data_IF_638665258049
#
_entry.id   IF_638665258049
#
_cell.length_a   1.000
_cell.length_b   1.000
_cell.length_c   1.000
_cell.angle_alpha   90.00
_cell.angle_beta   90.00
_cell.angle_gamma   90.00
#
_symmetry.space_group_name_H-M   'P 1'
#
loop_
_entity.id
_entity.type
_entity.pdbx_description
1 polymer ?
#
# COMPACT_ATOMS: atom_id res chain seq x y z
N UNK A 1 -80.82 15.87 13.62
CA UNK A 1 -81.51 15.07 14.70
C UNK A 1 -80.98 14.98 15.67
N UNK A 2 -80.89 15.27 17.06
CA UNK A 2 -80.65 14.75 17.87
C UNK A 2 -80.74 13.15 18.57
N UNK A 3 -79.69 12.71 18.24
CA UNK A 3 -79.43 11.17 18.24
C UNK A 3 -79.47 11.09 20.02
N UNK A 4 -80.40 10.27 20.69
CA UNK A 4 -80.79 9.93 21.98
C UNK A 4 -80.73 8.73 22.17
N UNK A 5 -79.82 7.99 23.40
CA UNK A 5 -79.81 7.03 23.52
C UNK A 5 -79.22 6.84 25.02
N UNK A 6 -80.26 6.88 25.53
CA UNK A 6 -80.47 7.32 27.53
C UNK A 6 -79.56 6.46 28.16
N UNK A 7 -79.71 5.67 27.63
CA UNK A 7 -78.74 4.20 28.34
C UNK A 7 -77.37 3.92 28.78
N UNK A 8 -76.95 3.77 27.15
CA UNK A 8 -75.51 3.63 26.78
C UNK A 8 -75.52 4.19 25.15
N UNK A 9 -75.29 5.16 24.80
CA UNK A 9 -74.77 6.08 23.79
C UNK A 9 -73.87 5.52 22.59
N UNK A 10 -72.72 4.85 23.59
CA UNK A 10 -71.97 4.42 22.37
C UNK A 10 -72.18 2.96 22.18
N UNK A 11 -72.99 2.28 22.95
CA UNK A 11 -72.87 0.96 22.75
C UNK A 11 -74.11 0.86 21.35
N UNK A 12 -74.84 1.70 21.72
CA UNK A 12 -76.12 1.73 20.41
C UNK A 12 -75.79 2.03 19.46
N UNK A 13 -74.62 3.25 19.42
CA UNK A 13 -74.24 3.75 17.84
C UNK A 13 -73.49 2.86 17.41
N UNK A 14 -72.41 2.00 18.39
CA UNK A 14 -71.67 0.92 17.26
C UNK A 14 -72.89 -0.16 16.75
N UNK A 15 -73.90 -0.40 17.70
CA UNK A 15 -74.74 -1.80 17.69
C UNK A 15 -75.70 -1.51 16.18
N UNK A 16 -76.25 -0.20 16.09
CA UNK A 16 -77.66 0.12 15.11
C UNK A 16 -76.51 -0.35 13.73
N UNK A 17 -77.65 -0.56 12.75
CA UNK A 17 -77.57 -0.44 11.49
C UNK A 17 -77.33 1.08 11.03
N UNK A 18 -76.24 1.14 10.27
CA UNK A 18 -76.22 2.03 9.77
C UNK A 18 -76.39 2.35 8.25
N UNK A 19 -76.94 0.79 7.53
CA UNK A 19 -76.99 0.81 6.09
C UNK A 19 -78.14 2.01 5.86
N UNK A 20 -77.93 2.20 4.39
CA UNK A 20 -79.36 3.41 3.92
C UNK A 20 -80.45 2.45 4.01
N UNK A 21 -80.73 1.39 3.57
CA UNK A 21 -81.77 0.84 3.58
C UNK A 21 -82.34 0.68 4.78
N UNK A 22 -81.65 0.15 6.13
CA UNK A 22 -82.50 0.47 7.62
C UNK A 22 -82.72 1.87 7.76
N UNK A 23 -82.07 2.78 7.42
CA UNK A 23 -81.90 3.98 7.59
C UNK A 23 -83.00 4.63 7.20
N UNK A 24 -83.75 4.20 6.05
CA UNK A 24 -84.78 4.63 5.11
C UNK A 24 -85.60 4.39 5.71
N UNK A 25 -85.81 3.39 6.79
CA UNK A 25 -86.92 2.81 7.11
C UNK A 25 -87.84 3.45 8.66
N UNK A 26 -86.62 3.53 9.05
CA UNK A 26 -87.11 5.07 10.71
C UNK A 26 -87.59 6.22 10.18
N UNK A 27 -88.65 5.94 10.70
CA UNK A 27 -89.46 6.96 10.76
C UNK A 27 -88.74 8.09 11.91
N UNK A 28 -88.80 9.34 11.65
CA UNK A 28 -88.59 10.47 12.29
C UNK A 28 -89.51 10.64 13.45
N UNK A 29 -88.75 10.40 14.75
CA UNK A 29 -89.40 10.48 16.21
C UNK A 29 -89.95 11.77 16.22
N UNK A 30 -91.68 12.33 16.17
CA UNK A 30 -91.63 12.98 16.87
C UNK A 30 -92.20 13.32 18.18
N UNK A 31 -92.46 12.24 19.24
CA UNK A 31 -92.21 12.93 20.59
C UNK A 31 -91.45 11.83 21.09
N UNK A 32 -91.45 11.93 22.66
CA UNK A 32 -90.78 10.77 23.32
C UNK A 32 -91.16 9.35 23.35
N UNK A 33 -92.46 9.19 22.86
CA UNK A 33 -93.10 7.97 22.80
C UNK A 33 -92.72 7.28 21.56
N UNK A 34 -92.49 8.12 20.67
CA UNK A 34 -91.69 7.51 19.08
C UNK A 34 -90.20 6.41 19.29
N UNK A 35 -89.75 7.07 20.23
CA UNK A 35 -88.38 6.66 20.46
C UNK A 35 -88.55 4.95 20.66
N UNK A 36 -87.27 4.47 20.04
CA UNK A 36 -87.14 3.00 20.23
C UNK A 36 -85.82 2.84 19.97
N UNK A 37 -85.44 2.33 21.29
CA UNK A 37 -83.76 1.96 21.42
C UNK A 37 -83.17 1.21 20.65
N UNK A 38 -82.07 0.98 20.06
CA UNK A 38 -81.49 0.29 18.96
C UNK A 38 -81.27 -1.42 19.87
N UNK A 39 -81.59 -1.39 21.21
CA UNK A 39 -80.72 -2.26 21.97
C UNK A 39 -81.67 -2.67 22.74
N UNK A 40 -83.04 -2.73 22.33
CA UNK A 40 -84.89 -2.83 22.78
C UNK A 40 -84.31 -4.97 22.45
N UNK A 41 -84.50 -5.46 23.23
CA UNK A 41 -84.38 -6.68 23.21
C UNK A 41 -83.20 -7.43 23.10
N UNK A 42 -81.94 -6.30 23.02
CA UNK A 42 -80.47 -7.09 23.22
C UNK A 42 -79.72 -7.27 24.69
N UNK A 43 -79.18 -8.84 24.55
CA UNK A 43 -78.18 -9.08 25.99
C UNK A 43 -76.96 -8.63 25.04
N UNK A 44 -76.76 -7.15 26.12
CA UNK A 44 -75.69 -6.47 26.24
C UNK A 44 -74.21 -7.67 26.80
N UNK A 45 -74.43 -7.66 27.72
CA UNK A 45 -73.36 -9.01 28.15
C UNK A 45 -72.81 -9.80 27.31
N UNK A 46 -73.14 -10.35 25.93
CA UNK A 46 -73.14 -11.22 24.84
C UNK A 46 -72.63 -10.81 23.61
N UNK A 47 -72.35 -9.21 23.74
CA UNK A 47 -72.03 -8.89 22.17
C UNK A 47 -70.47 -8.85 22.77
N UNK A 48 -69.90 -9.61 21.65
CA UNK A 48 -68.27 -9.38 21.46
C UNK A 48 -68.20 -8.61 20.58
N UNK A 49 -66.76 -8.10 21.23
CA UNK A 49 -66.26 -7.21 20.21
C UNK A 49 -64.81 -8.06 19.26
N UNK A 50 -64.80 -7.37 17.65
CA UNK A 50 -63.94 -7.59 16.91
C UNK A 50 -63.53 -6.81 16.72
N UNK A 51 -61.86 -6.95 16.20
CA UNK A 51 -61.12 -6.46 15.11
C UNK A 51 -61.67 -5.97 13.48
N UNK A 52 -61.52 -4.51 13.92
CA UNK A 52 -62.03 -3.71 12.77
C UNK A 52 -61.09 -4.13 11.40
N UNK A 53 -60.90 -5.69 10.79
CA UNK A 53 -60.04 -6.13 9.85
C UNK A 53 -60.01 -5.20 8.86
N UNK A 54 -61.62 -3.99 7.96
CA UNK A 54 -61.68 -3.00 7.28
C UNK A 54 -60.32 -1.87 7.57
N UNK A 55 -60.28 -1.61 8.60
CA UNK A 55 -59.78 -0.53 8.78
C UNK A 55 -58.32 -0.12 8.51
N UNK A 56 -58.19 0.90 8.12
CA UNK A 56 -56.92 1.06 6.80
C UNK A 56 -56.00 1.07 7.72
N UNK A 57 -54.84 0.04 7.69
CA UNK A 57 -53.61 -0.09 8.09
C UNK A 57 -52.90 1.57 9.08
N UNK A 58 -52.97 1.59 10.28
CA UNK A 58 -52.67 3.10 10.96
C UNK A 58 -50.81 3.10 9.67
N UNK A 59 -51.29 4.44 9.65
CA UNK A 59 -49.51 5.14 9.37
C UNK A 59 -48.92 4.96 10.56
N UNK A 60 -47.50 4.32 9.72
CA UNK A 60 -46.66 4.14 10.37
C UNK A 60 -45.91 4.91 11.21
N UNK A 61 -45.98 6.28 11.14
CA UNK A 61 -45.29 7.03 11.74
C UNK A 61 -45.72 7.63 13.04
N UNK A 62 -46.66 7.46 13.57
CA UNK A 62 -47.33 7.95 15.16
C UNK A 62 -46.80 6.94 15.87
N UNK A 63 -46.67 8.01 17.26
CA UNK A 63 -45.65 7.01 18.32
C UNK A 63 -46.21 5.79 18.98
N UNK A 64 -44.82 4.95 19.68
CA UNK A 64 -45.89 3.77 19.93
C UNK A 64 -46.75 3.15 20.55
N UNK A 65 -47.24 4.34 21.41
CA UNK A 65 -47.99 3.52 23.17
C UNK A 65 -49.43 4.43 23.32
N UNK A 66 -50.13 4.68 22.25
CA UNK A 66 -51.12 4.74 22.35
C UNK A 66 -51.62 4.78 20.87
N UNK A 67 -51.61 3.22 20.24
CA UNK A 67 -52.26 2.58 19.46
C UNK A 67 -53.57 2.05 20.04
N UNK A 68 -54.72 2.92 19.67
CA UNK A 68 -55.76 1.42 19.60
C UNK A 68 -56.72 0.92 18.41
N UNK A 69 -56.64 0.03 18.39
CA UNK A 69 -56.83 -0.61 17.01
C UNK A 69 -58.62 -0.70 16.60
N UNK A 70 -59.15 0.02 15.77
CA UNK A 70 -60.77 0.12 16.10
C UNK A 70 -61.47 -1.13 16.30
N UNK A 71 -62.48 -1.31 16.82
CA UNK A 71 -62.98 -2.57 17.42
C UNK A 71 -64.68 -2.10 16.70
N UNK A 72 -65.92 -3.51 16.55
CA UNK A 72 -67.16 -3.45 15.77
C UNK A 72 -67.49 -4.35 16.98
N UNK A 73 -69.03 -4.80 17.08
CA UNK A 73 -69.77 -5.67 17.50
C UNK A 73 -69.24 -6.99 16.06
N UNK A 74 -69.42 -8.64 16.40
CA UNK A 74 -69.45 -9.16 15.54
C UNK A 74 -70.67 -9.86 15.27
N UNK A 75 -70.56 -9.80 13.99
CA UNK A 75 -72.12 -10.39 12.80
C UNK A 75 -72.73 -8.75 12.84
N UNK A 76 -72.17 -7.65 13.00
CA UNK A 76 -72.23 -6.65 12.88
C UNK A 76 -72.14 -5.42 12.13
N UNK A 77 -71.52 -5.73 10.72
CA UNK A 77 -71.05 -4.89 9.57
C UNK A 77 -71.48 -3.61 9.16
N UNK A 78 -73.16 -3.54 9.03
CA UNK A 78 -73.45 -1.83 8.99
C UNK A 78 -73.13 -0.87 10.42
N UNK A 79 -72.73 -2.12 11.16
CA UNK A 79 -72.43 -0.78 12.28
C UNK A 79 -70.85 -0.11 12.67
N UNK A 80 -70.88 1.26 13.58
CA UNK A 80 -70.07 2.00 13.73
C UNK A 80 -68.96 0.84 14.61
N UNK A 81 -67.54 1.77 14.02
CA UNK A 81 -66.62 1.32 14.98
C UNK A 81 -66.58 2.14 16.59
N UNK A 82 -66.00 1.79 17.51
CA UNK A 82 -65.90 1.72 18.92
C UNK A 82 -65.06 3.41 18.50
N UNK A 83 -64.36 3.64 17.75
CA UNK A 83 -63.43 5.09 17.24
C UNK A 83 -64.48 5.82 17.15
N UNK A 84 -65.03 5.53 15.77
CA UNK A 84 -66.36 6.66 15.50
C UNK A 84 -67.91 7.02 15.76
N UNK A 85 -67.85 6.03 16.67
CA UNK A 85 -69.35 6.06 17.87
C UNK A 85 -68.89 7.00 18.65
N UNK A 86 -67.24 7.46 19.33
CA UNK A 86 -66.84 8.02 20.28
C UNK A 86 -66.43 9.38 19.29
N UNK A 87 -66.01 9.54 18.39
CA UNK A 87 -65.70 10.66 17.56
C UNK A 87 -67.51 11.38 16.86
N UNK A 88 -68.24 10.80 16.92
CA UNK A 88 -69.66 11.57 16.60
C UNK A 88 -69.99 11.94 18.50
N UNK A 89 -69.98 11.45 19.31
CA UNK A 89 -70.54 11.75 20.77
C UNK A 89 -69.23 12.68 21.34
N UNK A 90 -68.14 12.81 20.64
CA UNK A 90 -67.53 13.69 21.04
C UNK A 90 -67.55 15.03 20.19
N UNK A 91 -68.36 14.99 18.88
CA UNK A 91 -68.92 16.31 18.03
C UNK A 91 -69.58 17.69 18.96
N UNK A 92 -68.98 18.68 18.84
CA UNK A 92 -69.27 19.99 19.19
C UNK A 92 -70.62 20.53 18.59
N UNK A 93 -71.55 20.87 18.39
CA UNK A 93 -72.85 21.77 17.95
C UNK A 93 -72.73 22.73 16.77
N UNK A 94 -71.66 23.46 16.92
CA UNK A 94 -71.00 23.81 16.07
C UNK A 94 -70.30 23.58 14.85
N UNK A 95 -70.17 22.21 15.03
CA UNK A 95 -69.63 21.31 13.62
C UNK A 95 -70.20 20.68 12.92
N UNK A 96 -71.91 20.77 13.40
CA UNK A 96 -73.02 20.19 12.89
C UNK A 96 -73.42 21.56 11.31
N UNK A 97 -72.94 22.72 11.46
CA UNK A 97 -73.21 23.78 10.35
C UNK A 97 -72.67 23.20 9.35
N UNK A 98 -73.88 23.59 8.14
CA UNK A 98 -73.16 23.16 6.66
C UNK A 98 -72.19 24.06 6.15
N UNK A 99 -71.56 24.93 6.74
CA UNK A 99 -70.12 25.47 6.47
C UNK A 99 -69.04 24.40 6.75
N UNK A 100 -69.37 23.60 7.92
CA UNK A 100 -68.35 22.65 8.06
C UNK A 100 -68.29 21.42 7.49
N UNK A 101 -69.95 21.02 6.92
CA UNK A 101 -70.17 19.63 5.91
C UNK A 101 -69.23 19.94 4.62
N UNK A 102 -69.39 21.20 4.60
CA UNK A 102 -68.85 21.40 3.14
C UNK A 102 -67.23 21.46 2.82
N UNK A 103 -66.77 21.91 4.64
CA UNK A 103 -65.07 21.92 4.67
C UNK A 103 -64.76 20.44 4.88
N UNK A 104 -65.43 19.81 5.35
CA UNK A 104 -65.42 18.93 5.77
C UNK A 104 -65.13 17.23 4.26
N UNK A 105 -65.87 17.94 3.59
CA UNK A 105 -65.82 17.15 1.91
C UNK A 105 -65.16 17.83 1.23
N UNK A 106 -64.81 18.66 1.39
CA UNK A 106 -63.06 18.99 0.64
C UNK A 106 -62.15 18.75 0.97
N UNK A 107 -61.68 19.26 2.43
CA UNK A 107 -60.45 17.90 3.31
C UNK A 107 -60.49 16.53 2.50
N UNK A 108 -61.68 15.59 2.59
CA UNK A 108 -61.69 14.66 2.23
C UNK A 108 -61.54 14.50 0.94
N UNK A 109 -61.86 15.03 -0.13
CA UNK A 109 -61.63 15.02 -1.42
C UNK A 109 -60.18 15.55 -1.73
N UNK A 110 -59.64 16.18 -0.76
CA UNK A 110 -58.11 16.56 -1.32
C UNK A 110 -57.47 15.11 -0.60
N UNK A 111 -57.70 14.64 0.77
CA UNK A 111 -57.14 14.01 0.89
C UNK A 111 -57.33 12.45 0.46
N UNK A 112 -58.65 12.11 -0.57
CA UNK A 112 -58.84 11.34 -0.98
C UNK A 112 -57.68 11.33 -2.67
N UNK A 113 -57.27 12.51 -2.85
CA UNK A 113 -56.40 13.16 -4.14
C UNK A 113 -55.36 12.53 -3.96
N UNK A 114 -54.97 13.19 -2.85
CA UNK A 114 -53.45 12.90 -1.88
C UNK A 114 -53.13 10.83 -1.55
N UNK A 115 -54.04 10.84 -1.23
CA UNK A 115 -54.26 8.98 -0.59
C UNK A 115 -53.77 8.46 -2.29
N UNK A 116 -54.81 8.86 -3.26
CA UNK A 116 -54.57 8.19 -4.63
C UNK A 116 -52.90 8.02 -5.06
N UNK A 117 -52.57 8.98 -5.32
CA UNK A 117 -51.13 9.73 -5.51
C UNK A 117 -50.10 8.89 -4.91
N UNK A 118 -50.58 8.94 -3.39
CA UNK A 118 -49.55 8.34 -2.43
C UNK A 118 -49.32 6.62 -2.99
N UNK A 119 -50.57 5.86 -3.20
CA UNK A 119 -50.79 4.74 -3.37
C UNK A 119 -50.07 4.42 -4.93
N UNK A 120 -49.85 5.31 -6.42
CA UNK A 120 -49.46 5.32 -7.54
C UNK A 120 -48.26 5.43 -7.08
N UNK A 121 -47.77 6.36 -6.36
CA UNK A 121 -46.11 6.16 -6.00
C UNK A 121 -45.67 5.07 -5.36
N UNK A 122 -46.21 4.61 -4.53
CA UNK A 122 -45.95 2.83 -3.78
C UNK A 122 -45.58 2.29 -4.73
N UNK A 123 -46.64 2.07 -5.40
CA UNK A 123 -47.27 0.80 -6.50
C UNK A 123 -45.93 0.53 -7.85
N UNK A 124 -45.48 2.28 -7.98
CA UNK A 124 -44.63 1.88 -9.37
C UNK A 124 -42.84 2.44 -9.38
N UNK A 125 -42.38 1.68 -9.29
CA UNK A 125 -40.89 2.22 -9.15
C UNK A 125 -40.25 3.23 -9.60
N UNK A 126 -40.81 2.98 -10.94
CA UNK A 126 -40.32 4.55 -11.92
C UNK A 126 -40.83 5.95 -11.45
N UNK A 127 -42.15 6.09 -10.81
CA UNK A 127 -42.53 7.21 -9.99
C UNK A 127 -41.51 7.42 -8.82
N UNK A 128 -41.14 6.59 -8.39
CA UNK A 128 -40.43 6.66 -7.57
C UNK A 128 -38.86 7.09 -7.49
N UNK A 129 -38.39 6.68 -8.62
CA UNK A 129 -36.94 6.78 -8.89
C UNK A 129 -37.48 8.54 -9.74
N UNK A 130 -38.45 8.81 -10.22
CA UNK A 130 -38.89 9.74 -10.54
C UNK A 130 -38.63 11.18 -9.42
N UNK A 131 -39.38 10.60 -8.66
CA UNK A 131 -39.13 11.71 -7.73
C UNK A 131 -38.50 11.70 -6.09
N UNK A 132 -37.73 10.90 -6.67
CA UNK A 132 -36.23 10.84 -5.99
C UNK A 132 -35.20 11.46 -7.14
N UNK A 133 -35.17 11.33 -7.98
CA UNK A 133 -34.71 12.40 -9.01
C UNK A 133 -34.60 14.00 -9.07
N UNK A 134 -36.06 14.02 -9.29
CA UNK A 134 -36.51 15.44 -8.52
C UNK A 134 -35.82 15.85 -6.89
N UNK A 135 -36.15 15.16 -6.15
CA UNK A 135 -35.81 15.72 -5.24
C UNK A 135 -33.97 16.22 -4.92
N UNK A 136 -33.67 14.78 -5.62
CA UNK A 136 -31.89 15.02 -5.93
C UNK A 136 -31.38 16.58 -6.48
N UNK A 137 -31.97 16.89 -7.54
CA UNK A 137 -32.48 17.76 -8.72
C UNK A 137 -32.42 19.38 -7.94
N UNK A 138 -33.79 19.11 -7.06
CA UNK A 138 -33.81 20.38 -6.05
C UNK A 138 -32.52 20.56 -4.92
N UNK A 139 -32.06 19.82 -4.58
CA UNK A 139 -30.92 19.57 -2.98
C UNK A 139 -30.28 20.43 -3.82
N UNK A 140 -29.24 19.88 -5.52
CA UNK A 140 -28.32 20.27 -5.88
C UNK A 140 -28.48 21.57 -6.50
N UNK A 141 -29.80 22.26 -6.67
CA UNK A 141 -29.72 24.01 -6.75
C UNK A 141 -29.75 24.78 -5.57
N UNK A 142 -29.84 23.79 -4.24
CA UNK A 142 -30.29 24.45 -3.31
C UNK A 142 -28.32 24.96 -2.40
N UNK A 143 -27.95 23.76 -3.05
CA UNK A 143 -26.60 23.26 -2.33
C UNK A 143 -25.33 23.09 -3.31
N UNK A 144 -25.52 22.99 -4.96
CA UNK A 144 -24.77 22.55 -5.67
C UNK A 144 -23.48 23.74 -5.81
N UNK A 145 -22.90 23.68 -6.46
CA UNK A 145 -21.70 24.37 -7.53
C UNK A 145 -22.23 26.09 -6.99
N UNK A 146 -22.93 26.68 -7.58
CA UNK A 146 -23.67 27.82 -7.61
C UNK A 146 -24.60 28.40 -6.32
N UNK A 147 -24.30 27.49 -4.94
CA UNK A 147 -24.52 27.85 -3.53
C UNK A 147 -22.85 28.49 -3.13
N UNK A 148 -22.74 29.75 -2.11
CA UNK A 148 -21.67 30.57 -2.08
C UNK A 148 -20.51 29.43 -1.03
N UNK A 149 -20.05 28.70 -1.42
CA UNK A 149 -18.59 28.06 -1.07
C UNK A 149 -19.36 26.51 -1.78
N UNK A 150 -20.04 26.39 -2.88
CA UNK A 150 -20.26 25.47 -3.22
C UNK A 150 -19.31 24.80 -4.62
N UNK A 151 -18.50 25.47 -4.88
CA UNK A 151 -17.26 25.58 -6.61
C UNK A 151 -16.74 24.44 -5.52
N UNK A 152 -16.21 23.43 -6.55
CA UNK A 152 -14.81 22.52 -6.05
C UNK A 152 -13.47 23.77 -5.38
N UNK A 153 -12.89 23.65 -4.30
CA UNK A 153 -12.01 24.43 -4.50
C UNK A 153 -10.19 23.89 -4.57
N UNK A 154 -10.58 22.87 -5.51
CA UNK A 154 -9.23 22.41 -5.27
C UNK A 154 -9.16 22.09 -6.50
N UNK A 155 -7.66 21.66 -7.49
CA UNK A 155 -7.88 21.46 -8.87
C UNK A 155 -7.34 20.42 -8.74
N UNK A 156 -7.93 19.60 -10.33
CA UNK A 156 -6.82 18.50 -10.65
C UNK A 156 -5.62 18.43 -11.41
N UNK A 157 -4.37 17.90 -11.24
CA UNK A 157 -3.58 18.27 -12.14
C UNK A 157 -2.66 16.98 -11.49
N UNK A 158 -1.88 16.70 -12.52
CA UNK A 158 -0.86 15.75 -12.96
C UNK A 158 0.09 15.88 -11.49
N UNK A 159 0.46 14.45 -10.97
CA UNK A 159 1.67 15.10 -9.52
C UNK A 159 3.12 15.14 -10.40
N UNK A 160 3.54 16.28 -9.77
CA UNK A 160 4.83 17.08 -10.14
C UNK A 160 5.52 15.48 -9.85
N UNK A 161 6.69 15.44 -10.71
CA UNK A 161 7.63 14.66 -10.07
C UNK A 161 8.57 15.66 -9.27
N UNK A 162 8.66 15.46 -8.16
CA UNK A 162 9.75 16.28 -7.31
C UNK A 162 10.50 15.15 -6.99
N UNK A 163 11.37 16.03 -7.72
CA UNK A 163 12.89 15.62 -8.26
C UNK A 163 13.47 15.36 -6.36
N UNK A 164 13.88 14.56 -6.19
CA UNK A 164 14.29 14.16 -4.65
C UNK A 164 15.65 14.76 -4.67
N UNK A 165 15.96 15.83 -4.09
CA UNK A 165 17.00 17.01 -4.11
C UNK A 165 17.75 15.39 -2.92
N UNK A 166 18.81 15.22 -3.51
CA UNK A 166 19.49 14.24 -2.67
C UNK A 166 20.52 15.22 -1.41
N UNK A 167 20.27 14.47 -0.17
CA UNK A 167 20.94 15.50 0.85
C UNK A 167 22.17 15.73 0.16
N UNK A 168 22.49 14.83 -0.71
CA UNK A 168 24.10 14.70 -1.12
C UNK A 168 24.36 16.39 -1.89
N UNK A 169 23.46 16.59 -2.62
CA UNK A 169 23.46 18.36 -3.22
C UNK A 169 23.81 19.41 -2.39
N UNK A 170 23.69 19.28 -0.72
CA UNK A 170 23.99 19.86 0.41
C UNK A 170 25.43 19.49 0.81
N UNK A 171 26.13 19.14 -0.03
CA UNK A 171 27.52 18.60 0.74
C UNK A 171 28.61 19.72 -0.30
N UNK A 172 29.50 20.39 0.15
CA UNK A 172 30.53 20.85 -1.09
C UNK A 172 31.04 19.82 -1.12
N UNK A 173 31.02 19.90 -2.58
CA UNK A 173 32.55 18.81 -3.26
C UNK A 173 33.64 19.43 -3.25
N UNK A 174 34.82 18.67 -2.23
CA UNK A 174 35.76 18.63 -1.88
C UNK A 174 36.38 17.79 -2.49
N UNK A 175 38.17 18.06 -2.80
CA UNK A 175 38.84 16.70 -3.73
C UNK A 175 39.54 16.30 -2.14
N UNK A 176 38.96 14.64 -2.09
CA UNK A 176 39.95 14.57 -1.06
C UNK A 176 40.88 12.88 -1.29
N UNK A 177 41.62 12.81 -0.22
CA UNK A 177 42.45 11.31 -0.47
C UNK A 177 42.41 10.52 0.96
N UNK A 178 41.07 9.63 0.40
CA UNK A 178 40.77 8.21 1.10
C UNK A 178 42.39 7.31 1.53
N UNK A 179 42.67 6.80 2.50
CA UNK A 179 43.74 6.40 2.89
C UNK A 179 42.80 5.42 4.17
N UNK A 180 43.21 4.06 3.42
CA UNK A 180 42.70 2.90 4.24
C UNK A 180 44.27 2.03 5.06
N UNK A 181 44.40 1.65 6.04
CA UNK A 181 45.54 1.00 6.67
C UNK A 181 45.09 -0.75 6.65
N UNK A 182 46.11 -1.03 6.32
CA UNK A 182 46.28 -3.02 6.92
C UNK A 182 44.99 -3.44 7.78
N UNK A 183 45.10 -2.73 9.22
CA UNK A 183 44.33 -3.15 9.76
C UNK A 183 43.06 -2.58 9.73
N UNK A 184 42.50 -1.63 8.79
CA UNK A 184 41.67 -1.05 8.61
C UNK A 184 41.10 0.16 9.03
N UNK A 185 42.13 1.17 9.49
CA UNK A 185 41.77 2.25 9.96
C UNK A 185 41.85 3.20 8.56
N UNK A 186 40.64 4.19 8.79
CA UNK A 186 40.56 4.83 7.52
C UNK A 186 40.83 6.63 7.82
N UNK A 187 40.96 7.23 6.94
CA UNK A 187 40.59 8.79 7.17
C UNK A 187 40.61 9.14 5.70
N UNK A 188 40.33 10.62 5.55
CA UNK A 188 39.96 11.43 4.43
C UNK A 188 41.08 12.35 4.62
N UNK A 189 41.98 12.81 3.90
CA UNK A 189 43.16 13.84 4.04
C UNK A 189 42.37 14.79 3.16
N UNK A 190 42.46 16.45 2.81
CA UNK A 190 42.04 17.32 2.04
C UNK A 190 42.96 17.06 0.91
N UNK A 191 42.27 17.84 -0.48
CA UNK A 191 43.32 17.17 -1.71
C UNK A 191 43.32 16.26 -2.39
N UNK A 192 44.05 15.99 -3.53
CA UNK A 192 44.68 14.72 -4.01
C UNK A 192 46.14 14.59 -3.68
N UNK A 193 46.46 13.72 -2.62
CA UNK A 193 47.79 13.72 -2.30
C UNK A 193 48.56 12.66 -2.83
N UNK A 194 50.03 13.01 -3.63
CA UNK A 194 50.98 11.79 -4.70
C UNK A 194 50.53 10.76 -3.55
N UNK A 195 50.61 9.50 -4.32
CA UNK A 195 51.04 7.74 -3.92
C UNK A 195 51.85 7.62 -2.92
N UNK A 196 53.08 8.69 -3.68
CA UNK A 196 54.56 8.58 -3.13
C UNK A 196 54.57 9.07 -1.81
N UNK A 197 53.55 10.33 -1.34
CA UNK A 197 53.68 11.01 -0.01
C UNK A 197 53.89 9.66 1.08
N UNK A 198 54.96 10.37 2.01
CA UNK A 198 55.13 9.24 3.36
C UNK A 198 53.86 9.66 4.20
N UNK A 199 53.18 8.74 4.81
CA UNK A 199 52.37 8.34 5.46
C UNK A 199 52.35 7.96 6.62
N UNK A 200 51.95 8.36 7.87
CA UNK A 200 51.87 8.30 9.44
C UNK A 200 50.89 6.73 9.75
N UNK A 201 51.02 5.68 10.13
CA UNK A 201 50.46 4.67 10.61
C UNK A 201 50.83 4.42 12.03
N UNK A 202 49.83 3.73 12.61
CA UNK A 202 49.58 3.09 14.07
C UNK A 202 50.88 2.29 14.08
N UNK A 203 51.27 1.82 15.33
CA UNK A 203 52.58 1.33 15.42
C UNK A 203 52.48 -0.35 14.87
N UNK A 204 52.83 -1.05 14.21
CA UNK A 204 52.65 -2.29 13.53
C UNK A 204 51.68 -2.37 12.60
N UNK A 205 51.16 -1.17 11.80
CA UNK A 205 50.54 -0.87 10.91
C UNK A 205 50.59 -0.42 9.63
N UNK A 206 50.53 -0.50 8.33
CA UNK A 206 50.73 -0.03 7.11
C UNK A 206 50.31 0.45 6.22
N UNK A 207 50.71 0.56 4.78
CA UNK A 207 49.48 1.23 3.46
C UNK A 207 48.65 0.15 2.96
N UNK A 208 47.92 0.46 2.68
CA UNK A 208 46.92 -0.75 1.82
C UNK A 208 46.35 0.00 0.83
N UNK A 209 45.09 0.76 0.82
CA UNK A 209 44.19 1.64 0.18
C UNK A 209 44.71 3.07 0.29
N UNK A 210 44.90 3.59 -1.03
CA UNK A 210 45.38 5.43 -1.23
C UNK A 210 44.26 5.40 -2.72
N UNK A 211 43.11 6.47 -2.44
CA UNK A 211 42.19 6.76 -3.10
C UNK A 211 41.89 7.81 -3.11
N UNK A 212 41.78 8.74 -4.62
CA UNK A 212 41.58 9.89 -5.31
C UNK A 212 39.85 9.77 -4.85
N UNK A 213 39.20 10.98 -4.33
CA UNK A 213 38.26 10.77 -4.07
C UNK A 213 37.12 12.36 -3.97
N UNK A 214 36.25 12.16 -3.94
CA UNK A 214 35.74 13.87 -3.77
C UNK A 214 34.17 13.46 -2.46
N UNK A 215 34.23 14.61 -1.39
CA UNK A 215 33.25 14.30 -0.56
C UNK A 215 32.42 13.80 -0.85
N UNK A 216 31.62 14.41 -1.94
CA UNK A 216 30.39 13.88 -2.38
C UNK A 216 30.50 12.14 -3.22
N UNK A 217 31.41 11.35 -3.23
CA UNK A 217 31.54 10.20 -3.60
C UNK A 217 30.61 9.01 -2.46
N UNK A 218 30.70 7.70 -3.20
CA UNK A 218 30.18 6.77 -2.27
C UNK A 218 31.68 5.44 -2.52
N UNK A 219 32.25 5.15 -1.42
CA UNK A 219 32.99 4.54 -1.38
C UNK A 219 32.45 2.91 -0.90
N UNK A 220 32.93 1.79 -1.76
CA UNK A 220 32.42 0.86 -1.70
C UNK A 220 33.70 0.33 -1.00
N UNK A 221 33.37 -0.64 0.01
CA UNK A 221 34.17 -2.05 0.56
C UNK A 221 34.12 -3.41 0.11
N UNK A 222 34.72 -3.78 -0.14
CA UNK A 222 33.88 -5.44 -0.63
C UNK A 222 35.12 -6.34 0.84
N UNK A 223 33.89 -6.44 1.21
CA UNK A 223 35.06 -7.28 2.80
C UNK A 223 34.86 -9.42 2.22
N UNK A 224 36.00 -9.80 3.21
CA UNK A 224 35.96 -11.24 3.05
C UNK A 224 35.32 -12.28 3.11
N UNK A 225 34.02 -12.51 3.85
CA UNK A 225 32.73 -12.30 3.75
C UNK A 225 31.75 -12.07 2.76
N UNK A 226 31.79 -12.06 1.52
CA UNK A 226 31.48 -11.46 0.19
C UNK A 226 30.52 -10.24 0.49
N UNK A 227 30.39 -9.54 1.37
CA UNK A 227 29.22 -8.24 2.03
C UNK A 227 30.17 -6.97 0.59
N UNK A 228 29.55 -6.29 0.14
CA UNK A 228 29.82 -4.86 -0.12
C UNK A 228 29.31 -4.35 1.01
N UNK A 229 30.09 -3.18 1.36
CA UNK A 229 29.77 -1.54 2.26
C UNK A 229 29.75 -0.59 1.56
N UNK A 230 28.84 0.58 1.75
CA UNK A 230 28.67 1.76 1.03
C UNK A 230 28.80 2.65 2.25
N UNK A 231 29.93 3.51 2.26
CA UNK A 231 30.26 4.49 2.87
C UNK A 231 30.20 6.21 1.78
N UNK A 232 29.81 7.04 2.49
CA UNK A 232 29.81 8.37 2.42
C UNK A 232 31.20 9.06 2.81
N UNK A 233 31.79 9.37 1.34
CA UNK A 233 32.71 9.87 1.89
C UNK A 233 33.40 11.44 2.81
N UNK A 234 32.20 11.96 2.54
CA UNK A 234 32.02 13.57 3.81
C UNK A 234 31.73 12.80 5.06
N UNK A 235 31.62 11.00 5.41
CA UNK A 235 31.64 11.19 6.87
C UNK A 235 32.84 10.58 7.33
N UNK A 236 33.77 10.35 6.27
CA UNK A 236 35.07 9.82 6.46
C UNK A 236 35.72 10.91 7.71
N UNK A 237 36.32 9.98 8.67
CA UNK A 237 37.36 11.24 9.35
C UNK A 237 38.68 11.89 9.31
N UNK A 238 38.62 13.26 9.47
CA UNK A 238 40.02 13.86 9.22
C UNK A 238 41.32 14.04 9.41
N UNK A 239 42.01 14.08 8.71
CA UNK A 239 43.77 13.69 7.76
C UNK A 239 44.25 14.11 9.38
N UNK A 240 43.83 14.66 10.18
CA UNK A 240 44.96 15.14 11.58
C UNK A 240 45.22 14.38 12.34
N UNK A 241 44.67 12.77 12.15
CA UNK A 241 44.90 11.57 13.49
C UNK A 241 45.17 10.53 12.47
N UNK A 242 45.20 8.95 13.00
CA UNK A 242 45.62 8.01 12.32
C UNK A 242 44.10 7.62 11.74
N UNK A 243 43.33 8.50 11.80
CA UNK A 243 42.06 7.56 11.31
C UNK A 243 40.80 6.84 12.66
N UNK A 244 40.17 6.51 11.99
CA UNK A 244 38.89 5.82 12.83
C UNK A 244 39.16 4.29 12.15
N UNK A 245 38.88 2.94 13.07
CA UNK A 245 38.43 1.76 13.03
C UNK A 245 37.53 1.98 11.83
N UNK A 246 37.33 1.35 10.46
CA UNK A 246 36.41 1.34 9.75
C UNK A 246 34.84 0.45 10.35
N UNK A 247 35.11 -0.46 11.08
CA UNK A 247 34.73 -1.32 11.84
C UNK A 247 33.24 -0.28 13.01
N UNK A 248 33.51 0.77 13.03
CA UNK A 248 32.94 1.96 13.70
C UNK A 248 31.49 2.22 12.76
N UNK A 249 32.01 2.27 11.53
CA UNK A 249 31.08 2.89 10.16
C UNK A 249 30.09 2.04 9.93
N UNK A 250 30.44 0.92 9.66
CA UNK A 250 29.93 0.29 8.77
C UNK A 250 30.18 -1.70 9.92
N UNK A 251 29.40 -2.62 9.61
CA UNK A 251 29.01 -3.68 10.42
C UNK A 251 29.89 -5.06 9.98
N UNK A 252 31.41 -4.57 10.40
CA UNK A 252 32.23 -5.39 9.14
C UNK A 252 32.41 -6.27 10.42
N UNK A 253 32.29 -7.51 10.48
CA UNK A 253 32.25 -8.76 11.38
C UNK A 253 34.36 -9.22 11.56
N UNK A 254 34.92 -9.21 12.63
CA UNK A 254 36.01 -9.60 13.08
C UNK A 254 37.04 -10.06 12.51
N UNK A 255 36.37 -11.41 12.04
CA UNK A 255 37.01 -11.99 11.14
C UNK A 255 37.05 -12.23 9.53
N UNK A 256 36.56 -10.66 9.52
CA UNK A 256 36.10 -10.45 7.82
C UNK A 256 37.19 -9.22 7.29
N UNK A 257 38.07 -9.67 6.93
CA UNK A 257 39.13 -8.71 6.17
C UNK A 257 38.38 -7.61 4.94
N UNK A 258 39.14 -6.44 4.71
CA UNK A 258 39.07 -5.88 3.45
C UNK A 258 39.65 -6.50 2.54
N UNK A 259 38.90 -6.53 1.85
CA UNK A 259 39.26 -7.33 0.10
C UNK A 259 40.30 -6.03 -0.85
N UNK A 260 39.08 -5.63 -1.28
CA UNK A 260 38.98 -3.71 -1.98
C UNK A 260 38.37 -2.91 -1.25
N UNK A 261 38.66 -1.96 -1.61
CA UNK A 261 37.90 -0.12 -1.43
C UNK A 261 38.07 0.91 -2.62
N UNK A 262 37.17 0.96 -3.07
CA UNK A 262 37.14 1.82 -4.39
C UNK A 262 35.93 2.87 -4.47
N UNK A 263 36.09 3.84 -4.75
CA UNK A 263 35.30 5.10 -5.68
C UNK A 263 33.92 4.10 -6.29
N UNK A 264 32.42 4.47 -6.26
CA UNK A 264 31.73 4.07 -6.91
C UNK A 264 31.21 4.35 -8.28
N UNK A 265 31.15 3.93 -9.15
CA UNK A 265 31.05 4.49 -10.32
C UNK A 265 29.82 3.56 -11.28
N UNK A 266 28.75 3.95 -11.37
CA UNK A 266 27.35 3.22 -11.69
C UNK A 266 27.39 2.71 -12.82
N UNK A 267 28.09 3.01 -14.13
CA UNK A 267 28.32 2.08 -15.09
C UNK A 267 29.62 0.84 -15.16
N UNK A 268 29.72 0.93 -14.29
CA UNK A 268 31.08 -0.16 -13.92
C UNK A 268 30.65 -1.90 -13.63
N UNK A 269 31.26 -2.63 -14.37
CA UNK A 269 31.17 -3.91 -13.96
C UNK A 269 32.17 -4.47 -12.91
N UNK A 270 32.14 -5.54 -11.99
CA UNK A 270 32.98 -6.09 -11.08
C UNK A 270 33.18 -7.48 -10.98
N UNK A 271 33.85 -8.35 -11.40
CA UNK A 271 34.19 -9.50 -11.39
C UNK A 271 34.52 -9.75 -10.00
N UNK A 272 33.45 -10.68 -9.31
CA UNK A 272 33.64 -10.95 -7.81
C UNK A 272 34.09 -12.71 -8.04
N UNK A 273 34.55 -13.18 -7.06
CA UNK A 273 35.07 -14.49 -6.55
C UNK A 273 35.34 -14.94 -5.65
N UNK A 274 35.45 -16.13 -4.98
CA UNK A 274 35.86 -16.57 -4.28
C UNK A 274 37.16 -17.63 -4.13
N UNK A 275 37.90 -18.13 -3.17
CA UNK A 275 38.85 -18.73 -3.15
C UNK A 275 38.80 -20.21 -3.41
N UNK A 276 37.59 -20.54 -3.32
CA UNK A 276 37.17 -22.18 -3.82
C UNK A 276 36.86 -22.16 -5.36
N UNK A 277 37.28 -20.57 -5.83
CA UNK A 277 37.01 -20.20 -7.49
C UNK A 277 36.03 -20.32 -7.95
N UNK A 278 35.20 -20.40 -7.00
CA UNK A 278 33.20 -19.37 -7.74
C UNK A 278 33.16 -18.35 -7.86
N UNK A 279 32.86 -17.79 -9.06
CA UNK A 279 32.72 -16.44 -9.32
C UNK A 279 31.61 -15.94 -10.13
N UNK A 280 31.05 -14.53 -10.62
CA UNK A 280 30.68 -13.94 -11.44
C UNK A 280 30.40 -12.35 -11.53
N UNK A 281 29.55 -11.68 -13.32
CA UNK A 281 29.94 -10.35 -13.06
C UNK A 281 28.83 -9.80 -11.89
N UNK A 282 29.36 -8.75 -11.65
CA UNK A 282 27.94 -7.97 -11.17
C UNK A 282 27.77 -6.59 -11.43
N UNK A 283 26.78 -5.76 -11.56
CA UNK A 283 26.80 -4.52 -11.91
C UNK A 283 27.13 -3.22 -10.75
N UNK A 284 27.83 -2.64 -10.66
CA UNK A 284 28.12 -2.04 -9.46
C UNK A 284 26.78 -1.37 -9.31
N UNK A 285 26.10 -0.87 -9.48
CA UNK A 285 24.85 -0.41 -9.43
C UNK A 285 23.78 -1.29 -8.24
N UNK A 286 24.52 -2.84 -8.22
CA UNK A 286 23.59 -3.75 -7.92
C UNK A 286 24.41 -3.87 -6.78
N UNK A 287 25.69 -3.23 -6.37
CA UNK A 287 26.33 -3.37 -5.00
C UNK A 287 26.27 -2.89 -3.58
N UNK A 288 25.71 -1.40 -4.28
CA UNK A 288 25.31 -0.44 -3.05
C UNK A 288 24.26 -1.44 -2.37
N UNK A 289 25.40 -0.59 -0.66
CA UNK A 289 24.41 -1.21 0.47
C UNK A 289 23.31 0.37 0.77
N UNK A 290 22.12 -0.14 1.34
CA UNK A 290 21.33 1.08 2.37
C UNK A 290 21.82 1.08 3.74
N UNK A 291 22.23 -0.22 4.46
CA UNK A 291 22.26 -0.18 5.98
C UNK A 291 23.88 -0.35 5.99
N UNK A 292 24.24 -0.29 7.53
CA UNK A 292 25.78 -0.41 7.65
C UNK A 292 25.94 -1.70 7.98
N UNK A 293 25.26 -2.73 7.58
CA UNK A 293 25.45 -4.33 7.23
C UNK A 293 26.18 -4.73 6.42
N UNK A 294 25.87 -3.44 5.30
CA UNK A 294 26.18 -3.92 3.93
C UNK A 294 25.45 -4.80 3.04
N UNK A 295 25.34 -5.03 2.11
CA UNK A 295 24.86 -6.04 0.84
C UNK A 295 25.43 -7.29 0.59
N UNK A 296 24.89 -8.34 0.79
CA UNK A 296 25.41 -9.86 0.47
C UNK A 296 25.67 -9.47 -0.91
N UNK A 297 26.97 -10.35 -1.99
CA UNK A 297 26.67 -10.14 -2.83
C UNK A 297 27.69 -11.55 -3.43
N UNK A 298 28.42 -11.82 -3.00
CA UNK A 298 28.97 -13.35 -3.20
C UNK A 298 28.77 -13.95 -1.57
N UNK A 299 28.14 -15.49 -1.84
CA UNK A 299 27.73 -16.18 -0.99
C UNK A 299 28.90 -17.32 -0.75
N UNK A 300 29.60 -16.64 0.16
CA UNK A 300 30.41 -17.85 0.84
C UNK A 300 30.50 -18.58 1.84
N UNK A 301 30.17 -19.89 1.58
CA UNK A 301 29.80 -20.35 2.40
C UNK A 301 31.34 -21.88 3.15
N UNK A 302 31.10 -22.36 4.51
CA UNK A 302 31.55 -22.89 5.09
C UNK A 302 33.23 -21.93 5.44
N UNK A 303 34.09 -22.55 4.99
CA UNK A 303 35.64 -21.84 5.06
C UNK A 303 35.99 -20.96 3.63
N UNK A 304 35.21 -20.71 2.99
CA UNK A 304 35.54 -20.12 1.62
C UNK A 304 35.36 -18.47 1.85
N UNK A 305 36.51 -17.76 1.67
CA UNK A 305 36.55 -16.53 1.59
C UNK A 305 36.44 -16.14 0.40
N UNK A 306 35.72 -14.66 0.25
CA UNK A 306 35.98 -13.39 -1.01
C UNK A 306 37.62 -13.09 -0.83
N UNK A 307 38.21 -13.18 -2.52
CA UNK A 307 39.18 -13.02 -2.55
C UNK A 307 39.18 -12.37 -4.16
N UNK A 308 38.76 -12.02 -4.67
CA UNK A 308 38.79 -11.12 -6.04
C UNK A 308 37.68 -10.20 -5.88
N UNK A 309 37.58 -8.95 -5.90
CA UNK A 309 36.55 -8.11 -6.67
C UNK A 309 37.95 -6.99 -7.14
N UNK A 310 37.37 -6.83 -9.04
CA UNK A 310 38.31 -6.00 -9.84
C UNK A 310 36.95 -5.51 -10.95
N UNK A 311 37.55 -4.47 -11.33
CA UNK A 311 36.46 -3.85 -12.46
C UNK A 311 36.77 -5.02 -13.76
N UNK A 312 35.72 -5.13 -14.44
CA UNK A 312 35.98 -6.18 -15.70
C UNK A 312 36.31 -4.74 -16.88
N UNK A 313 37.32 -5.38 -17.24
CA UNK A 313 37.93 -4.76 -18.37
C UNK A 313 37.97 -5.72 -19.89
N UNK A 314 37.61 -5.17 -20.96
CA UNK A 314 37.73 -5.99 -22.05
C UNK A 314 37.01 -7.34 -22.06
N UNK A 315 37.21 -8.51 -23.00
CA UNK A 315 36.53 -9.45 -23.04
C UNK A 315 36.90 -11.07 -22.96
N UNK A 316 38.01 -11.10 -21.84
CA UNK A 316 38.62 -12.25 -21.58
C UNK A 316 38.78 -12.16 -20.00
N UNK A 317 38.31 -13.12 -19.63
CA UNK A 317 39.08 -13.54 -18.39
C UNK A 317 40.11 -14.42 -17.82
N UNK A 318 41.30 -14.09 -17.55
CA UNK A 318 42.20 -14.51 -16.74
C UNK A 318 42.12 -14.87 -15.06
N UNK A 319 42.36 -16.68 -14.84
CA UNK A 319 42.74 -16.64 -13.56
C UNK A 319 43.95 -17.37 -13.05
N UNK A 320 44.25 -17.45 -12.29
CA UNK A 320 45.53 -18.62 -11.46
C UNK A 320 44.97 -19.04 -10.16
N UNK A 321 45.37 -20.23 -10.28
CA UNK A 321 45.19 -20.79 -9.01
C UNK A 321 46.51 -21.51 -8.13
N UNK A 322 46.80 -21.40 -6.68
CA UNK A 322 47.50 -21.60 -5.87
C UNK A 322 48.72 -22.46 -6.30
N UNK A 323 47.81 -23.65 -7.16
CA UNK A 323 48.87 -24.85 -7.97
C UNK A 323 49.50 -23.89 -9.53
N UNK A 324 49.69 -22.97 -9.45
CA UNK A 324 50.20 -21.98 -10.47
C UNK A 324 49.81 -22.59 -12.00
N UNK A 325 48.37 -22.50 -11.83
CA UNK A 325 48.11 -22.78 -13.50
C UNK A 325 47.19 -21.61 -13.63
N UNK A 326 47.26 -21.17 -15.03
CA UNK A 326 46.18 -20.09 -15.49
C UNK A 326 45.39 -20.95 -16.57
N UNK A 327 44.44 -20.21 -16.34
CA UNK A 327 43.42 -20.57 -17.76
C UNK A 327 43.21 -19.20 -17.99
N UNK A 328 42.86 -18.99 -19.17
CA UNK A 328 42.08 -17.83 -20.32
C UNK A 328 40.39 -18.34 -20.46
N UNK A 329 39.48 -17.60 -20.50
CA UNK A 329 38.65 -17.88 -21.35
C UNK A 329 37.66 -16.35 -21.53
N UNK A 330 36.48 -16.39 -22.15
CA UNK A 330 35.53 -15.37 -22.61
C UNK A 330 35.02 -15.15 -21.48
N UNK A 331 34.84 -13.71 -21.38
CA UNK A 331 34.45 -13.16 -20.28
C UNK A 331 32.46 -13.39 -20.32
N UNK A 332 32.11 -13.92 -22.02
CA UNK A 332 30.57 -14.11 -22.38
C UNK A 332 30.40 -15.67 -21.54
N UNK A 333 31.51 -15.86 -20.55
CA UNK A 333 31.01 -17.51 -20.12
C UNK A 333 30.67 -17.42 -18.95
N UNK A 334 31.11 -16.03 -18.04
CA UNK A 334 30.38 -15.48 -16.90
C UNK A 334 29.26 -14.99 -16.88
N UNK A 335 27.93 -15.70 -15.75
CA UNK A 335 27.17 -15.13 -15.93
C UNK A 335 27.02 -13.63 -15.01
N UNK A 336 26.39 -12.72 -15.20
CA UNK A 336 25.94 -11.50 -14.58
C UNK A 336 24.74 -11.60 -13.64
N UNK A 337 25.26 -11.66 -12.39
CA UNK A 337 24.19 -11.28 -11.09
C UNK A 337 24.01 -10.55 -10.62
N UNK A 338 23.27 -9.91 -9.22
CA UNK A 338 22.90 -9.38 -8.37
C UNK A 338 24.04 -9.91 -6.97
N UNK A 339 23.60 -10.98 -7.01
CA UNK A 339 23.90 -12.26 -6.01
C UNK A 339 24.06 -13.55 -6.12
N UNK A 340 24.97 -14.22 -5.32
CA UNK A 340 25.00 -15.74 -5.88
C UNK A 340 26.23 -16.11 -5.16
N UNK A 341 26.31 -17.35 -5.57
CA UNK A 341 27.76 -18.47 -5.09
C UNK A 341 28.86 -17.72 -6.71
N UNK A 342 27.85 -17.93 -7.95
CA UNK A 342 28.52 -17.69 -8.81
C UNK A 342 29.16 -18.94 -9.50
N UNK A 343 29.67 -19.25 -10.74
CA UNK A 343 30.01 -20.72 -11.15
C UNK A 343 31.69 -20.37 -11.17
N UNK A 344 31.77 -22.07 -11.41
CA UNK A 344 33.63 -22.10 -11.03
C UNK A 344 34.05 -21.47 -12.72
N UNK A 345 34.84 -20.66 -11.74
CA UNK A 345 36.04 -20.31 -12.88
C UNK A 345 37.48 -21.22 -13.63
N UNK A 346 37.94 -21.91 -12.40
CA UNK A 346 38.69 -23.02 -13.11
C UNK A 346 38.25 -24.28 -11.84
N UNK A 347 39.00 -25.04 -12.15
CA UNK A 347 39.19 -26.37 -11.38
C UNK A 347 40.39 -27.08 -10.90
N UNK A 348 40.34 -26.73 -9.54
CA UNK A 348 41.57 -27.23 -8.67
C UNK A 348 41.23 -28.31 -8.28
N UNK A 349 42.60 -29.27 -8.17
CA UNK A 349 43.01 -30.43 -8.05
C UNK A 349 43.42 -30.46 -6.27
N UNK A 350 44.42 -29.18 -6.18
CA UNK A 350 44.64 -28.70 -4.39
C UNK A 350 45.12 -27.60 -4.64
N UNK A 351 44.14 -26.51 -3.93
CA UNK A 351 44.29 -25.25 -3.68
C UNK A 351 42.91 -25.04 -4.08
N UNK A 352 42.95 -23.39 -4.19
CA UNK A 352 41.73 -22.42 -4.78
C UNK A 352 42.13 -21.58 -5.50
N UNK A 353 41.73 -20.60 -6.04
CA UNK A 353 41.72 -19.23 -6.34
C UNK A 353 42.69 -18.59 -6.42
N UNK A 354 43.89 -18.27 -6.43
CA UNK A 354 45.11 -16.95 -5.95
C UNK A 354 44.57 -15.26 -6.22
N UNK A 355 44.13 -15.80 -7.83
CA UNK A 355 44.17 -14.50 -8.06
C UNK A 355 42.91 -14.36 -9.59
N UNK A 356 42.23 -13.10 -10.31
CA UNK A 356 41.75 -13.55 -11.49
C UNK A 356 42.06 -12.00 -11.94
N UNK A 357 42.07 -11.85 -13.44
CA UNK A 357 41.83 -10.23 -13.88
C UNK A 357 41.12 -10.66 -14.92
N UNK A 358 40.25 -9.73 -15.82
CA UNK A 358 39.85 -9.07 -16.77
C UNK A 358 40.78 -8.31 -17.93
N UNK A 359 40.91 -8.64 -19.19
CA UNK A 359 41.57 -7.93 -20.24
C UNK A 359 41.01 -7.79 -21.74
N UNK A 360 41.31 -6.99 -22.21
CA UNK A 360 40.94 -7.46 -23.88
C UNK A 360 41.81 -8.46 -24.72
N UNK A 361 41.31 -9.45 -25.04
CA UNK A 361 41.90 -10.61 -25.61
C UNK A 361 43.18 -10.50 -26.96
N UNK A 362 42.70 -8.87 -27.44
CA UNK A 362 43.41 -8.39 -28.59
C UNK A 362 44.95 -8.05 -28.11
N UNK A 363 44.50 -7.37 -27.16
CA UNK A 363 45.87 -6.53 -25.94
C UNK A 363 46.94 -7.45 -25.50
N UNK A 364 46.38 -8.61 -25.53
CA UNK A 364 47.37 -9.44 -24.63
C UNK A 364 47.08 -9.42 -22.79
N UNK A 365 47.19 -10.43 -22.14
CA UNK A 365 48.11 -10.51 -20.65
C UNK A 365 48.78 -9.52 -20.15
N UNK A 366 48.47 -8.75 -19.86
CA UNK A 366 49.78 -8.40 -18.89
C UNK A 366 49.59 -8.62 -17.30
N UNK A 367 51.28 -8.55 -16.99
CA UNK A 367 51.53 -8.94 -15.27
C UNK A 367 53.12 -8.24 -15.03
N UNK A 368 53.16 -8.14 -13.95
CA UNK A 368 54.29 -8.18 -13.53
C UNK A 368 55.50 -8.69 -13.47
N UNK A 369 56.19 -8.73 -14.06
CA UNK A 369 57.39 -9.72 -13.81
C UNK A 369 58.08 -9.56 -11.70
N UNK A 370 58.75 -10.56 -11.39
CA UNK A 370 59.33 -10.48 -10.13
C UNK A 370 60.91 -9.62 -9.46
N UNK A 371 60.92 -8.89 -10.74
CA UNK A 371 62.12 -7.67 -10.99
C UNK A 371 60.78 -6.04 -11.13
N UNK A 372 59.79 -6.69 -11.09
CA UNK A 372 58.88 -5.74 -11.28
C UNK A 372 58.66 -4.47 -12.71
N UNK A 373 58.93 -5.47 -13.49
CA UNK A 373 58.61 -5.13 -14.97
C UNK A 373 57.03 -5.06 -15.14
N UNK A 374 56.62 -4.85 -16.40
CA UNK A 374 55.42 -5.37 -17.17
C UNK A 374 55.88 -5.87 -18.03
N UNK A 375 55.24 -7.08 -18.27
CA UNK A 375 55.17 -8.53 -19.15
C UNK A 375 54.32 -8.28 -19.67
N UNK A 376 53.49 -8.68 -21.17
CA UNK A 376 52.26 -8.36 -22.12
C UNK A 376 52.48 -9.88 -22.95
N UNK A 377 51.93 -10.88 -22.63
CA UNK A 377 51.53 -11.42 -23.61
C UNK A 377 50.76 -11.59 -24.72
N UNK A 378 50.88 -12.00 -25.61
CA UNK A 378 49.82 -11.63 -26.96
C UNK A 378 49.51 -13.12 -27.56
N UNK A 379 50.13 -13.79 -27.30
CA UNK A 379 50.17 -15.57 -28.30
C UNK A 379 49.65 -16.69 -26.53
N UNK A 380 47.99 -16.57 -26.47
CA UNK A 380 47.60 -16.75 -25.37
C UNK A 380 46.78 -18.07 -25.78
N UNK A 381 47.19 -18.85 -26.63
CA UNK A 381 46.78 -20.28 -27.51
C UNK A 381 46.55 -20.99 -26.20
N UNK A 382 47.91 -21.22 -25.77
CA UNK A 382 47.86 -22.77 -24.81
C UNK A 382 47.34 -22.52 -23.19
N UNK A 383 46.79 -21.33 -23.00
CA UNK A 383 46.33 -20.82 -22.19
C UNK A 383 44.87 -21.00 -21.99
N UNK A 384 44.21 -20.31 -23.53
CA UNK A 384 43.11 -20.13 -23.76
C UNK A 384 41.93 -21.38 -23.56
N UNK A 385 41.15 -21.73 -23.24
CA UNK A 385 40.53 -22.65 -22.92
C UNK A 385 38.74 -22.43 -22.63
N UNK A 386 38.30 -23.40 -22.19
CA UNK A 386 36.92 -23.54 -21.69
C UNK A 386 36.75 -22.63 -20.31
N UNK A 387 35.65 -22.92 -19.90
CA UNK A 387 35.58 -22.77 -18.68
C UNK A 387 35.43 -23.36 -17.25
N UNK A 388 36.08 -23.38 -16.28
CA UNK A 388 35.98 -24.65 -15.25
C UNK A 388 37.05 -25.77 -15.88
N UNK A 389 38.00 -25.06 -16.97
CA UNK A 389 39.28 -25.74 -17.13
C UNK A 389 40.25 -26.28 -16.02
N UNK A 390 40.99 -27.06 -16.18
CA UNK A 390 42.37 -27.19 -15.25
C UNK A 390 43.14 -25.86 -15.12
N UNK A 391 43.16 -25.41 -16.78
CA UNK A 391 44.89 -24.24 -16.45
C UNK A 391 45.89 -25.31 -17.12
N UNK A 392 46.67 -24.11 -17.53
CA UNK A 392 48.05 -24.77 -18.03
C UNK A 392 49.09 -24.26 -16.48
N UNK A 393 50.29 -24.48 -16.73
CA UNK A 393 51.34 -24.11 -16.24
C UNK A 393 51.65 -22.29 -16.53
N UNK A 394 51.61 -21.57 -15.48
CA UNK A 394 51.77 -20.01 -15.53
C UNK A 394 52.99 -19.91 -17.20
N UNK A 395 52.72 -18.60 -17.44
CA UNK A 395 53.56 -18.54 -18.47
C UNK A 395 55.12 -18.41 -18.20
N UNK A 396 56.15 -18.45 -18.70
CA UNK A 396 57.56 -18.23 -17.91
C UNK A 396 57.67 -16.56 -17.78
N UNK A 397 57.93 -16.13 -16.47
CA UNK A 397 57.95 -15.54 -15.64
C UNK A 397 57.02 -14.37 -15.12
N UNK A 398 55.65 -15.76 -14.51
CA UNK A 398 54.53 -15.08 -14.23
C UNK A 398 55.21 -14.91 -12.59
N UNK A 399 54.68 -14.18 -11.66
CA UNK A 399 55.13 -13.81 -10.71
C UNK A 399 55.01 -15.10 -9.39
N UNK A 400 56.13 -15.05 -8.10
CA UNK A 400 55.53 -16.50 -7.60
C UNK A 400 54.68 -16.41 -6.88
N UNK A 401 54.22 -15.03 -6.29
CA UNK A 401 52.57 -15.20 -5.03
C UNK A 401 51.60 -15.22 -6.13
N UNK A 402 51.75 -15.65 -7.36
CA UNK A 402 50.48 -15.53 -8.16
C UNK A 402 49.11 -14.89 -8.05
N UNK A 403 49.49 -13.52 -8.64
CA UNK A 403 48.82 -12.24 -8.71
C UNK A 403 49.36 -11.76 -10.09
N UNK A 404 48.11 -10.92 -10.99
CA UNK A 404 48.01 -10.24 -11.99
C UNK A 404 48.49 -9.19 -11.82
N UNK A 405 48.27 -8.72 -10.63
CA UNK A 405 48.29 -7.18 -10.32
C UNK A 405 48.88 -6.15 -10.90
#
# INVERSE_FOLDING_TARGET
DIIRYDDDPKVALMFEDWSKPHQATIRRATSEADYVSPLLGVDKAALHLVTDEDAPEPWRGAEADSRVVPQRYEGRENGLSDVQAEAILNMRLRSLRRLEELELLREQAALMEERAGLEDLLDDPKLQWAKIAEQLKETKKKFGKDYPGGARRTQLSEAAEVEDVPLEAMIEREPITVICSQMGWIRAMTGHIDAERELKFRDGDGPRFLIHAETTDKLLVFGSNGRFYTLSASNLPGGRGLGEPLRLMVDLPNDAEIIDLFVHQADRRLLVASDAGDGFIVPETEVLAQTRAGKQVLNVNGAARAKVCKPVLGDAVAVVGDNRKVLVFLAEELPEMGRGKGVRLQKYKDGGLSDATTFTLADGLSWLDPAGRTRTETDLAEWLGKRAGSGRMAPRGFPRDNRFT
#
